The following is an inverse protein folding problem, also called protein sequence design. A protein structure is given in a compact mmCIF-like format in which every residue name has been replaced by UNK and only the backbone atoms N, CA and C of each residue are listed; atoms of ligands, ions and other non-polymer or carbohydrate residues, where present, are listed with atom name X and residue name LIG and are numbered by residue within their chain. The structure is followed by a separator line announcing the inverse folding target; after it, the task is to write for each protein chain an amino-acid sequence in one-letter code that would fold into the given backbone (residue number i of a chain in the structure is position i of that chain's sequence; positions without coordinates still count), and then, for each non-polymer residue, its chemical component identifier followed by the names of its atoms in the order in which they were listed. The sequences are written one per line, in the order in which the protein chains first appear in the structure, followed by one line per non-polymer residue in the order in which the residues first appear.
data_IF_307329894247
#
_entry.id   IF_307329894247
#
_cell.length_a   1.000
_cell.length_b   1.000
_cell.length_c   1.000
_cell.angle_alpha   90.00
_cell.angle_beta   90.00
_cell.angle_gamma   90.00
#
_symmetry.space_group_name_H-M   'P 1'
#
loop_
_entity.id
_entity.type
_entity.pdbx_description
1 polymer ?
#
# COMPACT_ATOMS: atom_id res chain seq x y z
N UNK A 1 13.85 14.51 10.42
CA UNK A 1 12.78 13.76 10.23
C UNK A 1 12.15 15.02 10.02
N UNK A 2 11.09 15.32 9.53
CA UNK A 2 10.24 16.70 9.53
C UNK A 2 9.43 16.78 10.45
N UNK A 3 9.60 17.39 11.98
CA UNK A 3 9.02 17.64 13.09
C UNK A 3 7.46 17.91 12.71
N UNK A 4 6.72 18.00 11.47
CA UNK A 4 5.65 18.65 11.68
C UNK A 4 4.74 17.73 10.77
N UNK A 5 4.94 16.98 9.86
CA UNK A 5 4.44 15.70 9.07
C UNK A 5 5.34 14.61 9.28
N UNK A 6 5.79 14.13 10.16
CA UNK A 6 6.82 13.10 10.48
C UNK A 6 7.54 12.40 9.18
N UNK A 7 7.42 12.80 7.98
CA UNK A 7 8.40 12.48 6.94
C UNK A 7 9.94 12.11 7.55
N UNK A 8 10.27 11.41 6.93
CA UNK A 8 11.96 11.01 6.62
C UNK A 8 12.31 11.86 5.68
N UNK A 9 13.73 12.40 5.78
CA UNK A 9 14.30 13.10 4.90
C UNK A 9 14.80 12.07 3.74
N UNK A 10 14.76 12.25 2.09
CA UNK A 10 15.30 11.62 1.95
C UNK A 10 16.80 11.26 1.95
N UNK A 11 17.61 10.10 1.63
CA UNK A 11 18.76 9.75 1.90
C UNK A 11 19.12 9.35 0.21
N UNK A 12 20.64 9.69 -0.02
CA UNK A 12 21.25 9.04 -1.03
C UNK A 12 20.96 7.61 -1.59
N UNK A 13 20.64 7.18 -2.62
CA UNK A 13 20.50 5.88 -2.80
C UNK A 13 19.00 5.64 -2.78
N UNK A 14 18.55 4.43 -3.26
CA UNK A 14 17.29 3.97 -3.25
C UNK A 14 16.61 3.50 -2.20
N UNK A 15 15.45 3.97 -1.11
CA UNK A 15 14.98 3.26 -0.05
C UNK A 15 14.96 1.61 -0.15
N UNK A 16 15.01 1.05 1.11
CA UNK A 16 15.34 -0.63 0.99
C UNK A 16 13.66 -1.08 0.79
N UNK A 17 12.76 -0.56 0.60
CA UNK A 17 11.17 -0.82 -0.09
C UNK A 17 11.62 -0.90 -1.41
N UNK A 18 11.82 0.25 -1.99
CA UNK A 18 12.19 0.30 -3.41
C UNK A 18 13.00 -0.80 -3.90
N UNK A 19 14.22 -0.85 -3.41
CA UNK A 19 14.70 -1.84 -3.63
C UNK A 19 14.50 -3.29 -3.76
N UNK A 20 13.45 -3.07 -2.87
CA UNK A 20 12.72 -4.71 -2.44
C UNK A 20 11.55 -4.95 -3.48
N UNK A 21 11.03 -3.80 -4.04
CA UNK A 21 9.87 -3.38 -5.27
C UNK A 21 10.63 -4.04 -6.89
N UNK A 22 12.23 -3.42 -7.07
CA UNK A 22 12.13 -3.78 -7.69
C UNK A 22 12.88 -4.96 -8.16
N UNK A 23 13.54 -5.68 -6.88
CA UNK A 23 13.52 -7.25 -7.11
C UNK A 23 12.46 -7.89 -7.31
N UNK A 24 11.25 -7.54 -6.91
CA UNK A 24 10.24 -8.21 -7.02
C UNK A 24 10.06 -8.47 -8.70
N UNK A 25 10.29 -7.09 -9.18
CA UNK A 25 10.01 -6.94 -10.92
C UNK A 25 10.90 -7.68 -11.29
N UNK A 26 12.20 -7.62 -11.30
CA UNK A 26 12.75 -8.34 -12.04
C UNK A 26 12.71 -9.93 -11.88
N UNK A 27 12.53 -10.65 -10.38
CA UNK A 27 12.31 -11.79 -10.19
C UNK A 27 11.27 -12.39 -10.83
N UNK A 28 10.12 -11.38 -11.50
CA UNK A 28 8.46 -11.95 -11.94
C UNK A 28 9.02 -11.93 -13.49
N UNK A 29 9.64 -11.07 -13.66
CA UNK A 29 10.40 -10.73 -15.22
C UNK A 29 10.86 -12.39 -15.68
N UNK A 30 12.03 -12.52 -15.09
CA UNK A 30 12.60 -14.04 -15.41
C UNK A 30 12.07 -15.10 -15.29
N UNK A 31 11.16 -15.22 -14.36
CA UNK A 31 10.32 -16.28 -13.77
C UNK A 31 9.40 -16.43 -14.82
N UNK A 32 8.46 -15.33 -15.73
CA UNK A 32 7.51 -15.08 -17.07
C UNK A 32 8.72 -15.59 -17.79
N UNK A 33 9.79 -15.70 -18.73
CA UNK A 33 10.57 -15.61 -19.48
C UNK A 33 10.79 -17.15 -18.91
N UNK A 34 11.00 -17.77 -18.05
CA UNK A 34 11.55 -19.24 -18.03
C UNK A 34 10.26 -20.32 -17.96
N UNK A 35 9.09 -19.74 -17.78
CA UNK A 35 7.82 -20.77 -17.81
C UNK A 35 7.60 -20.77 -19.75
N UNK A 36 8.57 -19.81 -20.26
CA UNK A 36 8.43 -19.76 -22.21
C UNK A 36 9.28 -20.56 -22.48
N UNK A 37 10.65 -20.75 -21.74
CA UNK A 37 11.86 -21.45 -22.42
C UNK A 37 12.68 -20.54 -22.63
N UNK A 38 12.63 -19.44 -21.96
CA UNK A 38 13.69 -18.28 -22.54
C UNK A 38 14.34 -17.65 -21.42
N UNK A 39 15.86 -17.85 -21.43
CA UNK A 39 16.87 -16.66 -20.66
C UNK A 39 17.01 -18.22 -19.93
N UNK A 40 17.33 -17.20 -18.68
CA UNK A 40 18.64 -18.36 -17.59
C UNK A 40 17.14 -19.14 -16.81
N UNK A 41 18.37 -20.86 -17.35
CA UNK A 41 17.42 -21.49 -16.46
C UNK A 41 17.46 -21.69 -14.79
N UNK A 42 18.10 -20.51 -13.79
CA UNK A 42 17.97 -20.16 -12.56
C UNK A 42 17.45 -18.94 -12.74
N UNK A 43 16.40 -18.35 -12.04
CA UNK A 43 16.44 -17.11 -11.64
C UNK A 43 17.93 -16.34 -11.16
N UNK A 44 17.91 -15.24 -11.54
CA UNK A 44 18.82 -14.59 -10.70
C UNK A 44 18.48 -14.12 -9.72
N UNK A 45 17.25 -13.49 -9.67
CA UNK A 45 17.24 -13.29 -7.96
C UNK A 45 15.92 -14.73 -7.38
N UNK A 46 16.58 -15.00 -6.32
CA UNK A 46 15.89 -15.84 -5.56
C UNK A 46 14.61 -15.87 -5.08
N UNK A 47 13.61 -16.55 -5.34
CA UNK A 47 12.17 -16.56 -4.63
C UNK A 47 12.49 -16.62 -3.09
N UNK A 48 11.53 -16.05 -2.48
CA UNK A 48 11.25 -15.96 -1.03
C UNK A 48 10.24 -16.69 -1.20
N UNK A 49 11.12 -18.23 -0.44
CA UNK A 49 9.83 -18.85 0.52
C UNK A 49 9.03 -18.30 1.58
N UNK A 50 9.56 -17.40 2.37
CA UNK A 50 9.18 -16.30 3.39
C UNK A 50 8.28 -15.36 3.24
N UNK A 51 8.12 -14.90 2.37
CA UNK A 51 7.04 -14.12 1.75
C UNK A 51 5.90 -14.66 1.51
N UNK A 52 6.12 -15.93 0.60
CA UNK A 52 4.79 -16.82 0.04
C UNK A 52 4.23 -17.21 1.41
N UNK A 53 4.70 -17.61 2.56
CA UNK A 53 4.21 -18.66 3.56
C UNK A 53 3.57 -17.72 4.83
N UNK A 54 4.38 -15.96 4.63
CA UNK A 54 3.60 -15.30 5.00
C UNK A 54 2.36 -14.44 4.75
N UNK A 55 2.24 -14.96 3.63
CA UNK A 55 0.90 -14.82 2.86
C UNK A 55 0.12 -15.64 2.74
N UNK A 56 -0.09 -17.10 3.43
CA UNK A 56 -0.84 -17.85 3.36
C UNK A 56 -1.90 -17.75 4.65
N UNK A 57 -3.07 -17.83 3.84
CA UNK A 57 -4.27 -17.62 5.42
C UNK A 57 -3.47 -18.53 6.81
N UNK A 58 -3.91 -17.88 7.66
CA UNK A 58 -3.49 -18.22 8.79
C UNK A 58 -4.23 -18.01 10.10
N UNK A 59 -4.65 -18.62 10.74
CA UNK A 59 -5.23 -18.14 12.25
C UNK A 59 -4.61 -17.55 12.89
N UNK A 60 -5.14 -16.23 13.20
CA UNK A 60 -4.93 -14.97 14.46
C UNK A 60 -4.10 -15.16 15.61
N UNK A 61 -4.73 -16.50 16.17
CA UNK A 61 -4.26 -17.24 17.33
C UNK A 61 -3.20 -17.94 17.35
N UNK A 62 -2.77 -18.29 16.37
CA UNK A 62 -1.28 -18.70 16.43
C UNK A 62 -0.10 -17.90 16.30
N UNK A 63 1.29 -18.28 16.66
CA UNK A 63 2.35 -17.49 16.49
C UNK A 63 2.34 -17.17 14.91
N UNK A 64 3.05 -15.71 14.76
CA UNK A 64 3.41 -15.34 13.54
C UNK A 64 4.87 -16.69 12.72
N UNK A 65 4.79 -17.28 11.71
CA UNK A 65 5.70 -18.11 11.67
C UNK A 65 6.98 -17.17 11.59
N UNK A 66 8.15 -17.04 11.70
CA UNK A 66 9.92 -16.58 11.38
C UNK A 66 10.23 -17.49 10.26
N UNK A 67 10.09 -15.98 9.02
CA UNK A 67 11.11 -16.94 8.11
C UNK A 67 12.33 -16.54 7.36
N UNK A 68 13.55 -16.98 7.02
CA UNK A 68 14.87 -16.47 6.60
C UNK A 68 14.07 -15.61 5.30
N UNK A 69 14.79 -14.41 5.43
CA UNK A 69 14.92 -13.66 4.53
C UNK A 69 15.91 -13.96 3.11
N UNK A 70 15.25 -13.92 1.55
CA UNK A 70 15.78 -14.20 0.41
C UNK A 70 17.16 -13.51 0.27
N UNK A 71 18.10 -13.55 -0.07
CA UNK A 71 19.43 -13.25 -0.28
C UNK A 71 19.56 -11.49 -0.28
N UNK A 72 18.69 -11.41 -1.39
CA UNK A 72 18.90 -10.04 -2.69
C UNK A 72 18.33 -9.19 -1.20
N UNK A 73 16.85 -9.24 -0.29
CA UNK A 73 16.26 -8.71 0.02
C UNK A 73 16.25 -7.69 1.21
N UNK A 74 16.06 -6.13 1.00
CA UNK A 74 16.50 -5.56 2.07
C UNK A 74 15.85 -5.68 3.41
N UNK A 75 16.26 -5.25 4.69
CA UNK A 75 15.41 -5.58 5.82
C UNK A 75 14.46 -4.27 5.82
N UNK A 76 13.27 -3.72 5.63
CA UNK A 76 12.16 -2.98 5.30
C UNK A 76 12.00 -2.91 6.99
N UNK A 77 11.72 -2.02 8.15
CA UNK A 77 11.33 -1.70 9.20
C UNK A 77 9.75 -1.58 9.34
N UNK A 78 9.04 -2.59 9.89
CA UNK A 78 7.53 -2.27 9.94
C UNK A 78 7.50 -0.86 10.86
N UNK A 79 6.67 0.36 10.44
CA UNK A 79 6.62 1.27 10.92
C UNK A 79 5.03 1.49 10.94
N UNK A 80 4.62 2.09 11.76
CA UNK A 80 2.79 2.28 12.23
C UNK A 80 2.29 3.30 11.24
N UNK A 81 1.24 3.05 10.33
CA UNK A 81 0.65 4.69 9.67
C UNK A 81 0.72 5.66 10.02
N UNK A 82 1.47 6.60 9.42
CA UNK A 82 1.30 7.81 10.17
C UNK A 82 0.13 8.75 10.00
N UNK A 83 -0.60 9.01 11.22
CA UNK A 83 -1.89 9.50 11.03
C UNK A 83 -1.54 11.44 11.50
N UNK A 84 -2.48 11.57 11.04
CA UNK A 84 -2.58 13.05 10.85
C UNK A 84 -2.89 13.64 12.27
N UNK A 85 -2.37 14.47 13.06
CA UNK A 85 -3.12 14.95 14.76
C UNK A 85 -4.20 15.74 14.35
N UNK A 86 -5.63 15.82 15.40
CA UNK A 86 -6.46 16.74 14.82
C UNK A 86 -6.25 18.34 14.23
N UNK A 87 -5.27 18.72 15.35
CA UNK A 87 -5.06 19.96 15.31
C UNK A 87 -4.07 20.20 13.87
N UNK A 88 -3.63 19.46 13.14
CA UNK A 88 -3.32 19.20 11.56
C UNK A 88 -4.35 19.30 10.49
N UNK A 89 -5.31 18.21 10.60
CA UNK A 89 -6.05 18.12 10.02
C UNK A 89 -7.23 19.66 10.34
N UNK A 90 -7.66 20.12 10.89
CA UNK A 90 -7.85 21.67 11.20
C UNK A 90 -7.61 22.62 10.36
N UNK A 91 -5.82 22.73 10.53
CA UNK A 91 -5.41 23.64 9.46
C UNK A 91 -5.55 23.39 8.10
N UNK A 92 -5.14 22.15 7.94
CA UNK A 92 -5.50 20.65 7.11
C UNK A 92 -6.83 22.00 5.92
N UNK A 93 -7.89 21.37 6.45
CA UNK A 93 -9.29 21.57 6.30
C UNK A 93 -9.37 23.26 6.08
N UNK A 94 -9.26 23.91 6.76
CA UNK A 94 -9.41 25.38 6.59
C UNK A 94 -8.95 26.31 5.44
N UNK A 95 -7.12 25.44 5.49
CA UNK A 95 -6.32 25.98 4.36
C UNK A 95 -6.95 25.48 2.85
N UNK A 96 -8.13 24.99 2.87
CA UNK A 96 -8.60 24.65 1.29
C UNK A 96 -9.63 25.66 1.11
N UNK A 97 -9.53 26.03 -0.37
CA UNK A 97 -11.14 27.14 -0.39
C UNK A 97 -11.75 26.15 -1.50
N UNK A 98 -12.11 25.36 -2.23
CA UNK A 98 -12.60 24.74 -2.45
C UNK A 98 -13.49 23.48 -1.84
N UNK A 99 -15.38 24.18 -2.25
CA UNK A 99 -16.09 22.83 -1.22
C UNK A 99 -16.00 21.27 -2.34
N UNK A 100 -16.00 21.32 -2.85
CA UNK A 100 -15.29 20.09 -3.83
C UNK A 100 -14.01 19.42 -3.01
N UNK A 101 -12.85 19.81 -2.67
CA UNK A 101 -12.00 19.05 -2.25
C UNK A 101 -12.22 19.03 -1.08
N UNK A 102 -12.90 19.67 -0.22
CA UNK A 102 -13.35 19.56 1.27
C UNK A 102 -14.52 18.24 1.22
N UNK A 103 -15.44 18.11 0.66
CA UNK A 103 -16.14 16.97 0.46
C UNK A 103 -15.11 15.94 0.17
N UNK A 104 -14.64 15.87 -1.01
CA UNK A 104 -14.19 14.92 -1.18
C UNK A 104 -12.78 14.30 0.15
N UNK A 105 -12.33 14.95 0.55
CA UNK A 105 -11.37 14.78 1.55
C UNK A 105 -12.18 14.17 2.87
N UNK A 106 -13.53 15.24 3.28
CA UNK A 106 -14.10 14.62 4.17
C UNK A 106 -14.39 13.06 4.03
N UNK A 107 -14.90 12.81 2.47
CA UNK A 107 -15.62 11.46 2.20
C UNK A 107 -14.54 10.86 2.30
N UNK A 108 -13.32 10.70 2.32
CA UNK A 108 -12.24 9.92 2.55
C UNK A 108 -11.92 9.27 3.77
N UNK A 109 -12.08 10.76 4.76
CA UNK A 109 -11.70 10.00 5.97
C UNK A 109 -12.85 9.78 6.94
N UNK A 110 -14.04 9.69 6.46
CA UNK A 110 -15.55 9.30 7.29
C UNK A 110 -15.69 7.95 6.66
N UNK A 111 -15.61 7.25 5.59
CA UNK A 111 -15.44 6.00 4.92
C UNK A 111 -14.51 5.34 5.76
N UNK A 112 -12.97 5.58 5.60
CA UNK A 112 -12.24 4.46 5.49
C UNK A 112 -11.97 3.98 4.22
N UNK A 113 -12.46 4.72 3.17
CA UNK A 113 -12.50 4.05 1.55
C UNK A 113 -10.92 4.28 1.54
N UNK A 114 -10.14 3.66 0.34
CA UNK A 114 -8.95 3.93 -0.44
C UNK A 114 -9.52 4.98 -1.25
N UNK A 115 -8.31 6.00 -1.68
CA UNK A 115 -8.57 7.07 -2.81
C UNK A 115 -8.75 6.51 -3.85
N UNK A 116 -8.09 5.64 -4.68
CA UNK A 116 -8.66 5.05 -5.71
C UNK A 116 -9.83 4.35 -5.67
N UNK A 117 -10.52 3.83 -4.64
CA UNK A 117 -11.75 3.78 -4.81
C UNK A 117 -13.06 4.99 -4.81
N UNK A 118 -12.53 5.78 -4.27
CA UNK A 118 -13.51 7.30 -4.21
C UNK A 118 -13.51 7.80 -5.25
N UNK A 119 -12.39 7.95 -5.99
CA UNK A 119 -12.08 8.72 -7.52
C UNK A 119 -13.18 8.15 -8.41
N UNK A 120 -13.49 7.04 -8.54
CA UNK A 120 -14.33 6.25 -9.24
C UNK A 120 -16.06 6.36 -8.82
N UNK A 121 -16.43 7.11 -7.86
CA UNK A 121 -17.75 7.58 -7.29
C UNK A 121 -18.31 8.28 -8.43
N UNK A 122 -19.29 8.03 -8.60
CA UNK A 122 -20.87 8.42 -9.64
C UNK A 122 -21.91 8.95 -8.61
N UNK A 123 -22.67 10.07 -8.93
CA UNK A 123 -23.67 10.26 -8.07
C UNK A 123 -24.86 9.58 -8.08
N UNK A 124 -24.93 8.01 -8.73
CA UNK A 124 -25.69 6.95 -8.64
C UNK A 124 -25.26 5.76 -7.62
N UNK A 125 -24.38 6.25 -6.97
CA UNK A 125 -23.20 5.34 -6.09
C UNK A 125 -23.87 5.56 -4.78
N UNK A 126 -24.59 6.99 -4.52
CA UNK A 126 -24.65 7.65 -3.37
C UNK A 126 -26.48 7.62 -3.10
N UNK A 127 -26.66 6.91 -2.08
CA UNK A 127 -28.27 6.86 -1.33
C UNK A 127 -27.98 8.42 -0.53
N UNK A 128 -28.40 9.17 -0.51
CA UNK A 128 -29.03 10.65 -0.11
C UNK A 128 -29.71 10.36 0.96
N UNK A 129 -30.87 8.91 1.14
CA UNK A 129 -32.03 8.80 2.51
C UNK A 129 -30.66 8.05 3.70
N UNK A 130 -30.21 6.85 2.96
CA UNK A 130 -29.51 5.84 4.11
C UNK A 130 -28.37 6.88 4.45
N UNK A 131 -27.73 7.74 3.90
CA UNK A 131 -26.47 8.66 3.87
C UNK A 131 -25.22 7.55 3.64
N UNK A 132 -25.09 6.31 2.63
CA UNK A 132 -24.30 5.61 2.21
C UNK A 132 -23.66 5.77 1.13
N UNK A 133 -22.82 5.66 0.45
CA UNK A 133 -22.06 5.34 -0.53
C UNK A 133 -21.31 4.22 -0.83
N UNK A 134 -21.44 3.70 -1.89
CA UNK A 134 -21.19 2.30 -2.82
C UNK A 134 -19.81 2.51 -3.51
N UNK A 135 -18.91 1.62 -3.37
CA UNK A 135 -17.68 1.91 -3.80
C UNK A 135 -17.40 0.37 -4.58
N UNK A 136 -16.82 0.45 -5.18
CA UNK A 136 -16.21 -0.81 -6.06
C UNK A 136 -14.46 -1.38 -5.26
N UNK A 137 -14.57 -1.91 -3.96
CA UNK A 137 -13.33 -2.55 -4.05
C UNK A 137 -12.39 -3.26 -4.45
N UNK A 138 -10.94 -3.09 -4.04
CA UNK A 138 -10.05 -4.07 -4.63
C UNK A 138 -10.43 -5.65 -4.09
N UNK A 139 -10.78 -6.33 -5.37
CA UNK A 139 -11.38 -7.70 -5.17
C UNK A 139 -11.99 -7.70 -6.08
N UNK A 140 -12.32 -8.71 -7.41
CA UNK A 140 -14.02 -8.98 -8.02
C UNK A 140 -14.86 -9.62 -6.61
N UNK A 141 -15.90 -9.70 -6.65
CA UNK A 141 -16.86 -10.66 -5.92
C UNK A 141 -16.79 -12.00 -6.58
#
# INVERSE_FOLDING_TARGET
MNPRTGKTYLRAGYAPATINHNLTVVSSFYAFHRRHNRGPLVNPVPESAAQRRALAHHDPEMPTPQFRRARLRQRVRSADPRAIPDNLWDELFRAMTHDQDRAAVLLYVSSGSRAGELLGVAPNDIDWSGQQIYVVTKGRP
#
